data_IF_476292271770
#
_entry.id   IF_476292271770
#
_cell.length_a   1.000
_cell.length_b   1.000
_cell.length_c   1.000
_cell.angle_alpha   90.00
_cell.angle_beta   90.00
_cell.angle_gamma   90.00
#
_symmetry.space_group_name_H-M   'P 1'
#
loop_
_entity.id
_entity.type
_entity.pdbx_description
1 polymer ?
#
# COMPACT_ATOMS: atom_id res chain seq x y z
N UNK A 1 8.93 32.27 4.22
CA UNK A 1 7.84 31.21 3.46
C UNK A 1 8.12 29.53 3.08
N UNK A 2 7.05 28.88 3.65
CA UNK A 2 7.69 27.15 3.15
C UNK A 2 6.76 27.28 2.03
N UNK A 3 7.54 26.05 1.12
CA UNK A 3 7.61 25.97 -0.13
C UNK A 3 6.92 24.48 -0.02
N UNK A 4 6.06 23.67 -0.93
CA UNK A 4 6.03 22.29 -1.22
C UNK A 4 6.22 21.87 -2.83
N UNK A 5 7.24 21.13 -2.75
CA UNK A 5 7.35 20.53 -4.45
C UNK A 5 7.30 19.01 -4.18
N UNK A 6 5.57 18.83 -4.17
CA UNK A 6 5.00 17.67 -4.74
C UNK A 6 5.23 17.35 -6.28
N UNK A 7 6.82 16.63 -6.29
CA UNK A 7 7.08 16.55 -7.86
C UNK A 7 8.65 15.44 -7.86
N UNK A 8 8.72 15.05 -9.26
CA UNK A 8 9.96 13.96 -8.62
C UNK A 8 11.22 14.69 -8.48
N UNK A 9 12.01 14.08 -7.84
CA UNK A 9 13.46 14.39 -7.47
C UNK A 9 13.97 16.37 -7.45
N UNK A 10 12.82 16.14 -7.07
CA UNK A 10 12.75 18.25 -6.60
C UNK A 10 13.50 18.57 -5.58
N UNK A 11 14.00 17.81 -4.76
CA UNK A 11 14.92 17.40 -3.35
C UNK A 11 15.86 16.36 -3.88
N UNK A 12 16.66 16.28 -4.80
CA UNK A 12 17.68 15.41 -4.69
C UNK A 12 18.68 15.93 -4.60
N UNK A 13 19.32 16.37 -2.95
CA UNK A 13 20.48 16.58 -2.64
C UNK A 13 21.60 15.73 -2.92
N UNK A 14 21.44 14.88 -3.60
CA UNK A 14 22.82 13.85 -4.43
C UNK A 14 23.39 14.60 -5.09
N UNK A 15 22.34 15.47 -5.69
CA UNK A 15 22.98 16.38 -6.88
C UNK A 15 23.10 17.53 -6.39
N UNK A 16 24.41 18.53 -7.14
CA UNK A 16 25.10 19.96 -6.53
C UNK A 16 24.29 21.23 -6.58
N UNK A 17 23.35 20.87 -7.49
CA UNK A 17 22.68 21.87 -8.56
C UNK A 17 20.75 21.27 -8.47
N UNK A 18 19.97 21.40 -7.37
CA UNK A 18 18.30 20.92 -6.84
C UNK A 18 17.81 21.98 -6.87
N UNK A 19 16.47 21.78 -7.41
CA UNK A 19 15.41 23.13 -7.48
C UNK A 19 14.75 23.33 -5.48
N UNK A 20 14.86 22.70 -5.18
CA UNK A 20 14.49 22.80 -3.28
C UNK A 20 15.97 23.26 -2.80
N UNK A 21 17.19 23.07 -3.22
CA UNK A 21 18.16 23.88 -2.71
C UNK A 21 18.46 25.03 -2.97
N UNK A 22 18.06 25.73 -4.44
CA UNK A 22 17.90 27.12 -4.86
C UNK A 22 16.82 27.53 -4.47
N UNK A 23 15.95 27.00 -3.71
CA UNK A 23 14.90 28.21 -3.14
C UNK A 23 15.35 28.08 -1.44
N UNK A 24 16.23 27.24 -0.61
CA UNK A 24 16.47 27.40 0.46
C UNK A 24 17.12 28.37 0.53
N UNK A 25 18.70 27.89 -0.22
CA UNK A 25 20.56 28.68 -0.42
C UNK A 25 20.26 29.89 -1.29
N UNK A 26 19.03 29.97 -1.71
CA UNK A 26 19.18 31.41 -2.32
C UNK A 26 19.04 32.95 -1.43
N UNK A 27 19.17 34.28 -2.07
CA UNK A 27 19.12 35.22 -1.32
C UNK A 27 17.27 35.42 -0.60
N UNK A 28 16.57 34.40 -1.12
CA UNK A 28 15.13 34.60 -1.06
C UNK A 28 14.36 34.75 0.40
N UNK A 29 13.26 34.60 0.24
CA UNK A 29 12.53 34.64 2.19
C UNK A 29 12.05 32.88 1.99
N UNK A 30 12.56 32.01 1.56
CA UNK A 30 12.14 30.83 1.59
C UNK A 30 12.62 29.90 3.12
N UNK A 31 12.17 29.84 4.02
CA UNK A 31 12.67 29.55 5.45
C UNK A 31 12.81 27.65 5.23
N UNK A 32 11.72 27.24 4.50
CA UNK A 32 11.82 25.73 4.17
C UNK A 32 11.35 25.10 2.91
N UNK A 33 11.55 23.63 2.70
CA UNK A 33 11.03 23.28 1.91
C UNK A 33 10.74 21.75 2.07
N UNK A 34 10.00 21.60 1.47
CA UNK A 34 8.82 20.22 1.41
C UNK A 34 9.71 19.40 0.09
N UNK A 35 10.29 18.28 -0.36
CA UNK A 35 10.73 17.75 -1.88
C UNK A 35 11.15 16.92 -1.21
N UNK A 36 10.98 16.07 -2.47
CA UNK A 36 11.26 14.40 -2.75
C UNK A 36 12.82 14.33 -3.76
N UNK A 37 13.57 12.79 -3.45
CA UNK A 37 15.12 12.65 -3.89
C UNK A 37 14.74 11.66 -4.94
N UNK A 38 13.25 11.03 -4.84
CA UNK A 38 12.62 10.23 -5.92
C UNK A 38 11.64 10.35 -6.95
N UNK A 39 11.20 9.61 -7.52
CA UNK A 39 9.87 9.95 -8.21
C UNK A 39 8.79 9.64 -7.54
N UNK A 40 8.12 10.79 -7.67
CA UNK A 40 6.45 10.76 -6.61
C UNK A 40 5.43 10.16 -7.78
N UNK A 41 4.66 9.28 -7.09
CA UNK A 41 3.33 8.30 -7.07
C UNK A 41 2.10 9.00 -6.97
N UNK A 42 1.46 9.68 -7.98
CA UNK A 42 0.01 10.28 -7.90
C UNK A 42 -0.76 10.46 -6.62
N UNK A 43 -0.95 9.31 -5.93
CA UNK A 43 -1.38 8.77 -4.72
C UNK A 43 -0.66 8.98 -3.52
N UNK A 44 0.64 8.93 -3.57
CA UNK A 44 1.39 9.68 -2.08
C UNK A 44 1.34 10.90 -2.02
N UNK A 45 0.44 11.66 -1.75
CA UNK A 45 0.47 13.12 -1.14
C UNK A 45 0.97 13.56 0.33
N UNK A 46 1.54 15.08 -0.29
CA UNK A 46 2.18 15.83 0.61
C UNK A 46 1.46 16.32 1.55
N UNK A 47 -0.59 15.87 1.22
CA UNK A 47 -1.39 16.86 1.64
C UNK A 47 -1.92 16.09 2.78
N UNK A 48 -1.54 15.04 3.04
CA UNK A 48 -1.61 14.22 4.27
C UNK A 48 -1.39 15.47 5.72
N UNK A 49 -2.38 15.16 6.68
CA UNK A 49 -2.69 16.12 7.56
C UNK A 49 -2.00 17.26 7.39
N UNK A 50 -1.86 17.93 6.29
CA UNK A 50 -2.06 19.38 6.10
C UNK A 50 -2.71 20.70 6.90
N UNK A 51 -3.56 20.13 7.17
CA UNK A 51 -4.55 21.17 8.46
C UNK A 51 -3.70 20.89 9.51
N UNK A 52 -3.11 20.47 10.36
CA UNK A 52 -1.86 20.44 11.17
C UNK A 52 -0.93 21.67 11.15
N UNK A 53 -0.60 21.95 9.72
CA UNK A 53 0.39 23.30 9.87
C UNK A 53 -0.70 24.52 9.41
N UNK A 54 -1.70 24.48 9.68
CA UNK A 54 -2.92 25.27 9.79
C UNK A 54 -3.18 25.53 11.23
N UNK A 55 -3.29 24.71 12.42
CA UNK A 55 -3.20 24.80 13.57
C UNK A 55 -1.86 25.07 14.03
N UNK A 56 -0.66 25.18 13.42
CA UNK A 56 0.53 25.97 14.28
C UNK A 56 1.53 25.09 14.36
N UNK A 57 1.16 23.66 13.80
CA UNK A 57 2.59 22.38 14.14
C UNK A 57 3.31 23.54 13.12
N UNK A 58 4.79 22.72 13.97
CA UNK A 58 5.94 22.51 13.46
C UNK A 58 6.40 21.85 12.29
N UNK A 59 6.85 22.01 10.89
CA UNK A 59 7.08 21.48 9.87
C UNK A 59 7.83 20.16 10.63
N UNK A 60 8.89 19.80 11.30
CA UNK A 60 8.89 18.63 11.85
C UNK A 60 8.38 17.19 12.63
N UNK A 61 7.22 18.59 13.13
CA UNK A 61 6.62 17.31 13.67
C UNK A 61 5.58 16.45 12.61
N UNK A 62 4.92 17.77 11.83
CA UNK A 62 4.09 16.95 10.62
C UNK A 62 4.83 16.23 9.59
N UNK A 63 5.99 16.40 9.31
CA UNK A 63 6.79 15.73 8.31
C UNK A 63 7.26 14.40 8.96
N UNK A 64 7.05 13.93 9.80
CA UNK A 64 7.20 13.21 10.90
C UNK A 64 6.04 11.82 10.76
N UNK A 65 4.80 12.53 10.22
CA UNK A 65 3.75 11.37 10.40
C UNK A 65 3.26 11.73 8.78
N UNK A 66 4.18 12.43 7.65
CA UNK A 66 3.80 12.69 6.37
C UNK A 66 5.05 11.94 5.03
N UNK A 67 6.07 12.19 6.49
CA UNK A 67 7.09 11.88 4.95
C UNK A 67 7.04 9.99 4.91
N UNK A 68 7.76 10.00 3.57
CA UNK A 68 8.56 8.61 3.32
C UNK A 68 9.71 8.85 3.30
N UNK A 69 10.88 7.63 3.16
CA UNK A 69 11.92 7.93 3.54
C UNK A 69 12.70 8.98 2.59
N UNK A 70 12.13 8.90 1.10
CA UNK A 70 12.62 9.85 0.45
C UNK A 70 11.99 11.22 0.26
N UNK A 71 11.47 11.40 1.25
CA UNK A 71 10.97 12.73 1.30
C UNK A 71 12.24 13.60 2.38
N UNK A 72 12.09 14.58 2.15
CA UNK A 72 12.94 15.50 3.14
C UNK A 72 12.25 17.02 3.75
N UNK A 73 12.55 17.61 4.87
CA UNK A 73 12.75 19.10 4.92
C UNK A 73 13.87 19.66 4.95
N UNK A 74 13.75 20.25 3.79
CA UNK A 74 15.25 21.76 3.86
C UNK A 74 14.71 22.89 4.57
N UNK A 75 16.17 23.31 5.03
CA UNK A 75 15.66 24.30 5.96
C UNK A 75 15.47 24.58 7.19
N UNK A 76 14.65 25.03 8.04
CA UNK A 76 14.23 25.03 9.39
C UNK A 76 13.07 24.23 10.02
N UNK A 77 13.01 23.01 10.28
CA UNK A 77 12.27 22.41 10.62
C UNK A 77 11.16 22.27 12.00
N UNK A 78 11.76 23.50 12.37
CA UNK A 78 11.32 24.38 13.37
C UNK A 78 10.15 25.39 13.30
N UNK A 79 9.77 25.87 11.91
CA UNK A 79 9.11 27.01 11.11
C UNK A 79 7.51 26.27 11.66
N UNK A 80 7.10 27.27 11.90
CA UNK A 80 5.55 27.04 12.14
C UNK A 80 4.63 28.33 11.81
N UNK A 81 3.19 27.84 10.75
CA UNK A 81 2.35 29.34 10.97
C UNK A 81 1.86 29.67 12.30
N UNK A 82 1.44 30.47 11.86
CA UNK A 82 0.41 31.55 12.97
C UNK A 82 -0.66 30.54 13.16
N UNK A 83 -0.67 29.74 13.99
CA UNK A 83 -2.47 29.12 14.32
C UNK A 83 -3.44 29.99 14.05
N UNK A 84 -4.46 29.29 13.51
CA UNK A 84 -5.98 29.93 13.34
C UNK A 84 -6.86 29.84 14.19
N UNK A 85 -6.23 29.33 15.34
CA UNK A 85 -7.26 28.17 16.33
C UNK A 85 -6.37 28.53 17.75
N UNK A 86 -6.36 28.52 19.21
CA UNK A 86 -5.82 28.58 20.40
C UNK A 86 -5.60 26.89 20.47
N UNK A 87 -4.89 25.91 19.87
CA UNK A 87 -4.79 24.98 19.55
C UNK A 87 -2.78 24.38 19.58
N UNK A 88 -2.82 23.87 20.37
CA UNK A 88 -1.53 23.84 20.86
C UNK A 88 -1.49 22.19 20.21
N UNK A 89 -1.16 21.96 18.96
CA UNK A 89 -0.60 21.02 18.87
C UNK A 89 0.98 20.45 18.87
N UNK A 90 1.73 21.34 19.16
CA UNK A 90 3.17 20.65 18.82
C UNK A 90 3.39 20.11 20.52
N UNK A 91 2.62 20.99 21.76
CA UNK A 91 2.91 20.06 22.62
C UNK A 91 2.51 18.50 23.00
N UNK A 92 1.04 18.29 22.40
CA UNK A 92 0.89 16.89 22.42
C UNK A 92 1.20 15.94 21.21
N UNK A 93 1.83 16.55 20.42
CA UNK A 93 3.09 15.67 19.17
C UNK A 93 4.42 15.46 19.80
N UNK A 94 4.87 16.61 20.84
CA UNK A 94 5.84 16.42 21.10
C UNK A 94 6.25 15.81 22.69
N UNK A 95 5.48 15.21 23.12
CA UNK A 95 5.15 14.53 24.30
C UNK A 95 4.56 13.39 24.39
N UNK A 96 5.14 12.23 25.09
CA UNK A 96 4.07 11.27 25.15
C UNK A 96 2.46 11.14 26.19
N UNK A 97 1.76 11.13 24.92
CA UNK A 97 0.28 11.27 25.94
C UNK A 97 -0.45 9.98 26.12
N UNK A 98 -0.94 9.45 27.05
CA UNK A 98 -1.64 8.32 27.40
C UNK A 98 -3.16 8.15 26.42
N UNK A 99 -3.05 6.64 25.95
CA UNK A 99 -4.33 6.50 25.14
C UNK A 99 -5.65 7.06 25.31
N UNK A 100 -5.71 7.05 26.68
CA UNK A 100 -7.23 8.21 26.93
C UNK A 100 -7.08 9.29 26.72
N UNK A 101 -6.17 10.64 26.56
CA UNK A 101 -5.40 11.57 25.49
C UNK A 101 -6.34 11.50 24.37
N UNK A 102 -5.94 10.74 24.08
CA UNK A 102 -6.19 10.23 22.17
C UNK A 102 -7.46 9.74 22.13
N UNK A 103 -8.37 9.18 23.14
CA UNK A 103 -9.34 8.86 22.86
C UNK A 103 -10.34 10.17 22.94
N UNK A 104 -10.00 10.83 23.97
CA UNK A 104 -10.36 12.03 24.14
C UNK A 104 -10.72 13.28 22.92
N UNK A 105 -9.68 13.27 22.26
CA UNK A 105 -9.00 13.84 21.01
C UNK A 105 -9.94 13.43 19.71
N UNK A 106 -9.78 12.50 19.71
CA UNK A 106 -10.91 11.61 18.80
C UNK A 106 -12.45 11.88 18.42
N UNK A 107 -12.72 11.74 19.97
CA UNK A 107 -14.18 11.93 20.49
C UNK A 107 -14.86 13.21 20.48
N UNK A 108 -13.89 14.01 20.22
CA UNK A 108 -14.47 15.77 20.77
C UNK A 108 -14.15 16.49 20.33
N UNK A 109 -13.14 16.27 18.83
CA UNK A 109 -12.40 17.42 17.98
C UNK A 109 -13.25 17.12 16.84
N UNK A 110 -13.62 18.68 15.75
CA UNK A 110 -14.37 18.27 14.79
C UNK A 110 -13.25 18.30 14.11
N UNK A 111 -11.60 18.02 14.27
CA UNK A 111 -10.75 18.43 12.81
C UNK A 111 -10.63 17.40 12.56
N UNK A 112 -10.29 17.02 11.14
CA UNK A 112 -10.32 15.86 10.58
C UNK A 112 -9.00 15.50 10.86
N UNK A 113 -7.62 16.02 10.99
CA UNK A 113 -6.13 15.74 10.73
C UNK A 113 -6.05 15.80 12.43
N UNK A 114 -6.46 16.07 13.01
CA UNK A 114 -6.53 15.66 14.83
C UNK A 114 -7.36 14.44 15.07
N UNK A 115 -8.46 14.24 14.74
CA UNK A 115 -9.17 12.77 14.68
C UNK A 115 -7.65 11.60 13.61
N UNK A 116 -7.10 12.07 12.94
CA UNK A 116 -6.47 11.05 12.22
C UNK A 116 -5.08 11.06 13.24
N UNK A 117 -4.07 12.00 13.69
CA UNK A 117 -3.03 11.72 14.64
C UNK A 117 -3.80 11.22 15.74
N UNK A 118 -4.80 11.29 16.57
CA UNK A 118 -5.19 10.31 17.78
C UNK A 118 -5.36 9.10 16.95
N UNK A 119 -5.78 8.96 15.72
CA UNK A 119 -5.74 7.14 15.23
C UNK A 119 -4.69 6.84 15.10
N UNK A 120 -3.68 7.55 14.21
CA UNK A 120 -2.40 6.91 14.42
C UNK A 120 -1.77 7.11 16.00
N UNK A 121 -1.76 7.66 17.07
CA UNK A 121 -1.28 7.49 18.58
C UNK A 121 -1.84 6.35 19.16
N UNK A 122 -2.83 5.97 18.78
CA UNK A 122 -3.55 4.52 19.22
C UNK A 122 -3.19 3.85 18.82
N UNK A 123 -3.05 3.73 17.57
CA UNK A 123 -2.47 1.75 16.74
C UNK A 123 -1.05 1.96 17.04
N UNK A 124 -0.03 3.77 17.19
CA UNK A 124 1.17 3.07 17.26
C UNK A 124 1.57 2.44 18.76
N UNK A 125 0.37 2.86 19.50
CA UNK A 125 0.46 2.10 21.33
C UNK A 125 -0.07 1.36 21.55
N UNK A 126 -0.58 0.45 20.35
CA UNK A 126 -1.08 -0.86 20.50
C UNK A 126 -2.39 -0.90 21.50
N UNK A 127 -3.13 -0.35 21.54
CA UNK A 127 -4.21 0.20 22.02
C UNK A 127 -5.66 -0.84 22.06
N UNK A 128 -5.62 -1.69 23.21
CA UNK A 128 -6.35 -2.58 22.52
C UNK A 128 -7.40 -2.89 21.50
N UNK A 129 -8.40 -1.45 21.55
CA UNK A 129 -9.25 -1.62 21.14
C UNK A 129 -9.42 -0.83 19.93
N UNK A 130 -8.10 -0.91 19.17
CA UNK A 130 -8.04 0.22 17.80
C UNK A 130 -8.45 -0.73 17.05
N UNK A 131 -8.66 -1.82 16.55
CA UNK A 131 -9.43 -2.22 15.45
C UNK A 131 -11.11 -1.92 15.25
N UNK A 132 -11.71 -1.79 16.51
CA UNK A 132 -13.42 -1.62 16.53
C UNK A 132 -13.48 -0.13 16.81
N UNK A 133 -12.56 0.93 16.59
CA UNK A 133 -12.44 2.15 16.57
C UNK A 133 -12.08 2.59 15.21
N UNK A 134 -11.11 1.87 14.83
CA UNK A 134 -10.79 2.07 13.12
C UNK A 134 -12.20 2.00 12.53
N UNK A 135 -12.85 0.64 12.49
CA UNK A 135 -14.06 0.25 11.78
C UNK A 135 -15.47 1.29 12.53
N UNK A 136 -15.55 1.58 13.77
CA UNK A 136 -16.07 2.81 13.66
C UNK A 136 -16.28 4.24 13.41
N UNK A 137 -14.99 4.51 13.24
CA UNK A 137 -14.42 5.87 12.03
C UNK A 137 -14.93 5.62 11.04
N UNK A 138 -13.87 4.72 10.34
CA UNK A 138 -14.45 3.90 8.81
C UNK A 138 -16.28 4.06 8.66
N UNK A 139 -16.53 3.31 9.87
CA UNK A 139 -18.12 3.96 8.86
C UNK A 139 -19.43 5.10 9.10
N UNK A 140 -18.78 5.57 9.89
CA UNK A 140 -19.43 7.01 10.63
C UNK A 140 -18.68 8.46 10.33
N UNK A 141 -17.23 8.76 10.32
CA UNK A 141 -16.60 9.56 9.41
C UNK A 141 -17.33 10.46 8.55
N UNK A 142 -17.26 11.71 8.64
CA UNK A 142 -17.89 12.71 7.52
C UNK A 142 -16.74 12.88 6.60
N UNK A 143 -15.42 13.01 7.29
CA UNK A 143 -14.13 13.08 6.45
C UNK A 143 -13.73 11.94 5.97
N UNK A 144 -13.55 11.67 4.48
CA UNK A 144 -12.83 11.21 3.58
C UNK A 144 -11.41 10.50 4.00
N UNK A 145 -10.35 11.50 4.57
CA UNK A 145 -9.17 11.54 5.04
C UNK A 145 -9.22 10.68 6.25
N UNK A 146 -10.38 10.61 7.48
CA UNK A 146 -10.51 10.24 8.34
C UNK A 146 -10.40 8.51 8.13
N UNK A 147 -11.37 7.99 7.16
CA UNK A 147 -12.30 7.05 6.40
C UNK A 147 -11.07 6.36 5.95
N UNK A 148 -9.90 6.98 4.89
CA UNK A 148 -8.74 6.56 4.28
C UNK A 148 -7.87 5.70 5.35
N UNK A 149 -7.54 6.45 6.22
CA UNK A 149 -6.71 6.66 7.24
C UNK A 149 -7.10 5.03 8.07
N UNK A 150 -8.01 4.92 9.01
CA UNK A 150 -8.91 3.61 9.13
C UNK A 150 -8.66 2.56 8.50
N UNK A 151 -9.14 2.77 6.67
CA UNK A 151 -9.21 1.92 5.91
C UNK A 151 -7.62 0.94 6.07
N UNK A 152 -6.63 2.18 6.20
CA UNK A 152 -4.98 1.90 5.54
C UNK A 152 -4.50 1.56 7.09
N UNK A 153 -4.51 1.56 8.19
CA UNK A 153 -4.62 0.97 9.17
C UNK A 153 -5.33 -0.11 9.76
N UNK A 154 -6.08 -0.20 9.53
CA UNK A 154 -6.81 -1.57 9.74
C UNK A 154 -6.32 -2.71 8.88
N UNK A 155 -5.65 -2.34 7.40
CA UNK A 155 -4.97 -3.61 6.54
C UNK A 155 -3.39 -3.62 7.18
N UNK A 156 -2.96 -2.77 8.38
CA UNK A 156 -1.67 -3.13 8.98
C UNK A 156 -1.56 -3.89 9.94
N UNK A 157 -2.83 -3.88 10.75
CA UNK A 157 -3.12 -4.56 11.73
C UNK A 157 -3.15 -5.78 11.48
N UNK A 158 -4.30 -6.09 10.53
CA UNK A 158 -4.42 -7.23 9.70
C UNK A 158 -3.20 -8.06 9.21
N UNK A 159 -2.12 -7.06 8.41
CA UNK A 159 -0.89 -7.69 7.92
C UNK A 159 -0.22 -7.88 9.10
N UNK A 160 0.14 -7.65 10.35
CA UNK A 160 0.76 -7.93 11.18
C UNK A 160 0.14 -8.84 11.98
N UNK A 161 -1.09 -9.17 11.65
CA UNK A 161 -1.91 -10.36 12.87
C UNK A 161 -1.75 -11.94 11.67
N UNK A 162 -1.48 -11.72 10.31
CA UNK A 162 -1.24 -12.72 9.47
C UNK A 162 0.05 -13.94 10.30
N UNK A 163 0.90 -12.78 10.52
CA UNK A 163 1.88 -13.18 10.39
C UNK A 163 2.22 -13.96 12.29
N UNK A 164 1.46 -13.77 13.03
CA UNK A 164 1.59 -14.10 14.38
C UNK A 164 0.85 -15.03 14.70
N UNK A 165 -0.72 -15.58 14.23
CA UNK A 165 -0.82 -16.98 14.20
C UNK A 165 -1.88 -16.84 13.39
N UNK A 166 -2.30 -17.76 12.35
CA UNK A 166 -3.39 -18.50 11.79
C UNK A 166 -5.07 -18.12 12.22
N UNK A 167 -5.27 -16.68 13.08
CA UNK A 167 -6.21 -16.23 13.32
C UNK A 167 -7.38 -15.63 12.32
N UNK A 168 -7.78 -16.30 12.03
CA UNK A 168 -8.71 -15.87 10.60
C UNK A 168 -10.00 -14.94 11.29
N UNK A 169 -10.58 -15.23 12.15
CA UNK A 169 -11.27 -14.20 12.09
C UNK A 169 -10.72 -12.93 12.44
N UNK A 170 -9.53 -11.97 12.56
CA UNK A 170 -9.04 -10.76 12.54
C UNK A 170 -8.84 -10.12 10.84
N UNK A 171 -8.51 -11.64 10.25
CA UNK A 171 -8.37 -11.45 8.55
C UNK A 171 -10.02 -10.93 8.15
N UNK A 172 -11.27 -11.10 8.41
CA UNK A 172 -12.24 -10.86 7.89
C UNK A 172 -12.72 -8.98 8.46
N UNK A 173 -11.99 -8.77 9.11
CA UNK A 173 -12.12 -7.21 9.40
C UNK A 173 -11.91 -6.27 8.56
N UNK A 174 -10.51 -6.48 7.97
CA UNK A 174 -10.14 -5.76 6.91
C UNK A 174 -10.73 -6.05 5.99
N UNK A 175 -10.83 -6.88 5.64
CA UNK A 175 -11.71 -7.90 4.05
C UNK A 175 -13.55 -7.23 3.82
N UNK A 176 -13.93 -6.83 4.90
CA UNK A 176 -15.23 -6.23 5.09
C UNK A 176 -15.23 -4.68 4.86
N UNK A 177 -13.98 -3.93 5.76
CA UNK A 177 -14.24 -2.62 5.03
C UNK A 177 -13.02 -2.55 3.71
N UNK A 178 -12.71 -3.23 3.45
CA UNK A 178 -12.22 -3.15 1.90
C UNK A 178 -13.49 -3.40 1.01
N UNK A 179 -14.38 -4.76 1.18
CA UNK A 179 -15.68 -4.70 0.21
C UNK A 179 -16.35 -2.92 0.66
N UNK A 180 -16.60 -2.60 1.88
CA UNK A 180 -17.24 -0.74 2.07
C UNK A 180 -17.06 -0.58 1.48
N UNK A 181 -15.80 -0.24 1.25
CA UNK A 181 -14.78 0.93 0.45
C UNK A 181 -14.69 0.84 -1.25
N UNK A 182 -15.36 -0.01 -1.73
CA UNK A 182 -15.49 -0.11 -3.08
C UNK A 182 -17.01 0.75 -3.37
N UNK A 183 -17.67 1.16 -2.25
CA UNK A 183 -18.84 2.07 -2.28
C UNK A 183 -18.71 3.61 -1.80
N UNK A 184 -17.97 3.41 -0.95
CA UNK A 184 -17.30 4.78 -0.31
C UNK A 184 -17.81 6.38 -1.52
N UNK A 185 -18.31 7.00 -0.81
CA UNK A 185 -18.75 9.04 -1.60
C UNK A 185 -17.78 8.98 -2.42
N UNK A 186 -16.03 8.73 -1.94
CA UNK A 186 -14.58 9.41 -2.57
C UNK A 186 -14.35 8.69 -2.95
N UNK A 187 -14.10 8.88 -4.47
CA UNK A 187 -13.48 7.99 -5.36
C UNK A 187 -12.29 7.41 -5.08
N UNK A 188 -11.44 8.34 -4.46
CA UNK A 188 -9.90 7.85 -4.08
C UNK A 188 -9.87 6.73 -3.26
N UNK A 189 -10.96 6.38 -2.18
CA UNK A 189 -11.21 5.29 -1.44
C UNK A 189 -11.54 4.18 -1.95
N UNK A 190 -12.65 4.08 -3.27
CA UNK A 190 -12.99 3.36 -4.09
C UNK A 190 -11.98 2.65 -4.74
N UNK A 191 -11.41 3.09 -5.53
CA UNK A 191 -9.75 2.61 -6.28
C UNK A 191 -8.59 2.49 -5.61
N UNK A 192 -8.41 2.80 -4.50
CA UNK A 192 -7.48 2.32 -3.56
C UNK A 192 -7.68 1.16 -3.00
N UNK A 193 -9.11 1.16 -2.55
CA UNK A 193 -9.68 -0.56 -2.00
C UNK A 193 -9.63 -1.52 -3.24
N UNK A 194 -10.02 -1.16 -4.82
CA UNK A 194 -9.93 -2.04 -5.65
C UNK A 194 -8.16 -2.34 -5.82
N UNK A 195 -7.20 -1.31 -5.94
CA UNK A 195 -5.88 -1.60 -6.07
C UNK A 195 -5.56 -2.89 -5.05
N UNK A 196 -6.02 -2.58 -3.46
CA UNK A 196 -5.75 -3.46 -2.20
C UNK A 196 -6.13 -4.71 -2.53
N UNK A 197 -7.70 -5.08 -2.92
CA UNK A 197 -8.19 -5.94 -3.00
C UNK A 197 -7.33 -6.89 -4.13
N UNK A 198 -6.71 -6.57 -5.24
CA UNK A 198 -5.67 -7.11 -6.20
C UNK A 198 -4.67 -7.36 -5.59
N UNK A 199 -4.17 -6.71 -4.90
CA UNK A 199 -3.00 -6.94 -3.73
C UNK A 199 -2.96 -8.28 -2.60
N UNK A 200 -4.36 -8.15 -2.51
CA UNK A 200 -4.50 -9.19 -1.69
C UNK A 200 -4.55 -10.84 -2.39
N UNK A 201 -5.42 -10.66 -3.52
CA UNK A 201 -5.37 -11.92 -4.55
C UNK A 201 -6.96 -12.59 -3.66
N UNK A 202 -7.50 -12.51 -2.90
CA UNK A 202 -8.40 -13.25 -2.73
C UNK A 202 -9.98 -13.31 -3.50
N UNK A 203 -9.96 -14.25 -3.98
CA UNK A 203 -11.22 -14.55 -4.89
C UNK A 203 -12.58 -14.15 -4.77
N UNK A 204 -12.58 -13.89 -3.32
CA UNK A 204 -13.92 -13.61 -2.38
C UNK A 204 -14.09 -12.03 -3.16
N UNK A 205 -13.02 -10.99 -3.76
CA UNK A 205 -12.88 -9.96 -4.30
C UNK A 205 -13.38 -9.25 -5.58
N UNK A 206 -13.55 -11.20 -6.18
CA UNK A 206 -13.74 -10.12 -7.45
C UNK A 206 -14.97 -9.94 -7.64
N UNK A 207 -16.08 -10.66 -7.07
CA UNK A 207 -17.67 -9.70 -7.48
C UNK A 207 -16.93 -7.96 -6.94
N UNK A 208 -16.80 -7.53 -6.34
CA UNK A 208 -16.63 -6.88 -5.89
C UNK A 208 -15.47 -5.78 -6.87
N UNK A 209 -14.76 -5.92 -7.16
CA UNK A 209 -13.89 -5.31 -8.11
C UNK A 209 -15.01 -4.80 -9.71
N UNK A 210 -15.11 -6.15 -9.93
CA UNK A 210 -16.31 -6.16 -11.25
C UNK A 210 -17.42 -5.62 -11.15
N UNK A 211 -17.67 -5.12 -10.36
CA UNK A 211 -19.32 -4.33 -9.51
C UNK A 211 -18.34 -3.38 -9.66
N UNK A 212 -17.58 -2.79 -9.18
CA UNK A 212 -16.84 -1.46 -9.09
C UNK A 212 -16.76 -1.37 -10.58
N UNK A 213 -16.26 -2.10 -11.66
CA UNK A 213 -16.22 -1.05 -13.49
C UNK A 213 -17.83 -1.30 -13.44
N UNK A 214 -18.73 -1.51 -13.08
CA UNK A 214 -20.26 -2.16 -13.50
C UNK A 214 -20.71 -0.72 -13.52
N UNK A 215 -20.44 -0.18 -12.01
CA UNK A 215 -20.88 1.13 -11.56
C UNK A 215 -20.37 2.03 -10.96
N UNK A 216 -19.25 1.86 -11.75
CA UNK A 216 -18.45 3.08 -11.31
C UNK A 216 -17.20 3.74 -12.86
N UNK A 217 -18.29 3.18 -13.82
CA UNK A 217 -17.35 3.02 -15.25
C UNK A 217 -17.38 4.68 -16.10
N UNK A 218 -17.50 5.58 -14.85
CA UNK A 218 -17.12 7.35 -15.63
C UNK A 218 -15.86 7.39 -14.98
N UNK A 219 -15.63 6.93 -13.78
CA UNK A 219 -14.04 7.04 -13.35
C UNK A 219 -13.44 6.63 -14.09
N UNK A 220 -12.75 7.05 -14.77
CA UNK A 220 -11.17 6.17 -15.45
C UNK A 220 -10.09 5.70 -14.78
N UNK A 221 -10.31 6.66 -13.53
CA UNK A 221 -9.09 6.25 -12.50
C UNK A 221 -9.36 4.79 -12.03
N UNK A 222 -11.30 4.76 -11.57
CA UNK A 222 -11.40 3.69 -11.05
C UNK A 222 -10.99 2.56 -12.24
N UNK A 223 -11.94 2.98 -13.17
CA UNK A 223 -11.73 1.64 -14.71
C UNK A 223 -10.15 0.99 -14.25
N UNK A 224 -9.66 2.25 -14.17
CA UNK A 224 -7.71 1.68 -14.41
C UNK A 224 -7.22 1.26 -13.31
N UNK A 225 -7.95 1.11 -12.24
CA UNK A 225 -7.37 0.37 -11.08
C UNK A 225 -8.15 -1.33 -11.06
N UNK A 226 -9.67 -0.99 -11.59
CA UNK A 226 -9.84 -2.28 -11.56
C UNK A 226 -9.24 -3.54 -12.92
N UNK A 227 -8.77 -2.73 -13.92
CA UNK A 227 -7.85 -3.41 -15.01
C UNK A 227 -6.74 -4.25 -14.37
N UNK A 228 -6.44 -3.35 -13.43
CA UNK A 228 -4.67 -3.75 -12.71
C UNK A 228 -4.90 -4.70 -11.34
N UNK A 229 -5.99 -4.38 -11.09
CA UNK A 229 -6.49 -5.59 -10.07
C UNK A 229 -6.82 -6.85 -10.95
N UNK A 230 -7.35 -7.06 -11.89
CA UNK A 230 -8.42 -7.94 -12.35
C UNK A 230 -6.86 -8.88 -12.98
N UNK A 231 -5.77 -8.08 -13.21
CA UNK A 231 -4.72 -8.91 -14.15
C UNK A 231 -4.13 -9.65 -13.60
N UNK A 232 -4.32 -9.31 -11.97
CA UNK A 232 -3.46 -10.51 -10.78
C UNK A 232 -4.06 -11.46 -10.29
N UNK A 233 -5.51 -11.83 -11.19
CA UNK A 233 -6.22 -13.31 -10.91
C UNK A 233 -6.04 -14.11 -12.29
N UNK A 234 -6.40 -15.49 -12.01
CA UNK A 234 -6.72 -16.31 -12.72
C UNK A 234 -7.56 -15.96 -13.62
N UNK A 235 -7.98 -15.93 -15.24
CA UNK A 235 -9.02 -15.42 -16.32
C UNK A 235 -9.82 -16.25 -16.05
N UNK A 236 -9.97 -17.57 -15.58
CA UNK A 236 -11.01 -18.38 -15.83
C UNK A 236 -11.73 -17.61 -14.18
N UNK A 237 -11.32 -17.24 -13.16
CA UNK A 237 -11.68 -17.11 -11.76
C UNK A 237 -12.70 -15.92 -12.36
N UNK A 238 -11.97 -14.91 -12.67
CA UNK A 238 -12.61 -13.57 -13.06
C UNK A 238 -13.50 -13.68 -14.52
N UNK A 239 -13.76 -14.87 -15.49
CA UNK A 239 -15.03 -15.06 -16.00
C UNK A 239 -15.88 -15.77 -15.47
N UNK A 240 -15.76 -16.56 -14.30
CA UNK A 240 -16.51 -16.94 -13.37
C UNK A 240 -17.76 -15.89 -12.98
N UNK A 241 -16.64 -15.32 -11.90
CA UNK A 241 -17.19 -14.18 -11.22
C UNK A 241 -17.91 -12.93 -12.14
N UNK A 242 -17.46 -12.41 -13.74
CA UNK A 242 -18.10 -11.55 -14.25
C UNK A 242 -19.85 -12.14 -14.80
N UNK A 243 -19.83 -13.23 -15.12
CA UNK A 243 -21.00 -13.77 -15.74
C UNK A 243 -21.65 -13.63 -14.57
N UNK A 244 -21.38 -14.20 -13.11
CA UNK A 244 -22.05 -14.10 -11.76
C UNK A 244 -22.66 -12.66 -11.75
N UNK A 245 -21.81 -11.40 -11.71
CA UNK A 245 -21.85 -9.97 -11.22
C UNK A 245 -23.08 -9.88 -12.54
N UNK A 246 -22.85 -10.18 -13.84
CA UNK A 246 -23.46 -9.56 -14.75
C UNK A 246 -24.88 -10.68 -15.24
N UNK A 247 -24.83 -11.67 -14.21
CA UNK A 247 -26.42 -11.74 -14.50
C UNK A 247 -27.23 -11.02 -13.31
N UNK A 248 -27.09 -11.18 -12.12
CA UNK A 248 -27.26 -9.89 -11.27
C UNK A 248 -27.37 -8.17 -11.07
N UNK A 249 -26.56 -8.19 -12.09
CA UNK A 249 -26.59 -6.36 -12.42
C UNK A 249 -27.87 -5.88 -13.65
N UNK A 250 -27.91 -5.11 -13.16
CA UNK A 250 -29.30 -4.42 -14.12
C UNK A 250 -28.55 -3.46 -15.50
N UNK A 251 -27.70 -3.70 -15.55
CA UNK A 251 -26.55 -2.74 -16.84
C UNK A 251 -27.28 -3.55 -17.97
N UNK A 252 -27.65 -2.35 -18.82
CA UNK A 252 -28.22 -2.63 -20.24
C UNK A 252 -27.57 -3.24 -21.12
N UNK A 253 -26.60 -2.80 -21.27
CA UNK A 253 -25.33 -3.37 -22.27
C UNK A 253 -24.28 -4.20 -21.68
N UNK A 254 -24.76 -5.62 -21.38
CA UNK A 254 -24.04 -6.32 -20.15
C UNK A 254 -23.25 -7.18 -21.51
N UNK A 255 -23.08 -7.00 -22.72
CA UNK A 255 -22.07 -7.62 -23.91
C UNK A 255 -20.90 -6.50 -23.95
N UNK A 256 -21.77 -5.28 -23.98
CA UNK A 256 -20.05 -4.45 -23.77
C UNK A 256 -19.52 -4.36 -22.49
N UNK A 257 -19.74 -4.48 -21.78
CA UNK A 257 -19.41 -4.73 -20.18
C UNK A 257 -18.06 -6.23 -20.24
N UNK A 258 -18.76 -7.34 -21.20
CA UNK A 258 -18.35 -8.58 -21.20
C UNK A 258 -17.20 -8.46 -22.05
N UNK A 259 -17.18 -7.95 -23.28
CA UNK A 259 -16.12 -7.06 -24.35
C UNK A 259 -15.74 -6.92 -24.01
N UNK A 260 -15.08 -5.54 -23.13
CA UNK A 260 -14.58 -4.49 -22.45
C UNK A 260 -13.89 -5.37 -21.44
N UNK A 261 -13.96 -6.39 -20.30
CA UNK A 261 -13.66 -7.07 -19.71
C UNK A 261 -12.41 -7.62 -20.22
N UNK A 262 -13.15 -8.45 -21.31
CA UNK A 262 -12.46 -9.42 -22.05
C UNK A 262 -10.74 -8.81 -22.78
N UNK A 263 -11.45 -7.88 -23.49
CA UNK A 263 -10.14 -6.91 -23.91
C UNK A 263 -9.35 -6.46 -23.17
N UNK A 264 -9.01 -6.04 -21.76
CA UNK A 264 -8.23 -5.84 -20.91
C UNK A 264 -7.50 -6.98 -20.54
N UNK A 265 -8.15 -8.24 -20.37
CA UNK A 265 -7.74 -9.40 -19.73
C UNK A 265 -7.12 -10.17 -21.11
N UNK A 266 -7.37 -10.18 -22.33
CA UNK A 266 -5.93 -10.70 -23.33
C UNK A 266 -5.05 -10.20 -23.65
N UNK A 267 -4.21 -9.98 -22.59
CA UNK A 267 -3.15 -9.41 -22.05
C UNK A 267 -2.20 -10.84 -21.29
N UNK A 268 -2.52 -11.43 -22.02
CA UNK A 268 -1.88 -13.06 -21.54
C UNK A 268 -0.71 -13.37 -20.86
N UNK A 269 0.15 -12.15 -20.54
CA UNK A 269 1.36 -11.96 -20.26
C UNK A 269 1.95 -12.55 -19.08
N UNK A 270 0.96 -12.51 -17.73
CA UNK A 270 1.12 -13.38 -16.56
C UNK A 270 1.66 -15.37 -16.98
N UNK A 271 0.56 -15.46 -18.13
CA UNK A 271 0.89 -16.69 -18.02
C UNK A 271 2.06 -17.47 -18.94
N UNK A 272 1.97 -15.96 -20.00
CA UNK A 272 3.47 -16.13 -21.23
C UNK A 272 4.56 -16.15 -19.61
N UNK A 273 4.53 -15.47 -18.98
CA UNK A 273 5.97 -14.97 -18.32
C UNK A 273 5.76 -16.35 -17.57
N UNK A 274 5.21 -16.98 -17.21
CA UNK A 274 4.92 -18.61 -16.15
C UNK A 274 5.60 -19.46 -17.20
N UNK A 275 5.14 -19.86 -18.54
CA UNK A 275 5.42 -20.49 -19.27
C UNK A 275 6.60 -20.31 -19.63
N UNK A 276 6.81 -19.10 -19.88
CA UNK A 276 8.94 -18.87 -20.26
C UNK A 276 9.50 -19.11 -19.20
N UNK A 277 9.48 -19.27 -18.14
CA UNK A 277 10.09 -19.08 -16.82
C UNK A 277 10.39 -20.70 -16.97
N UNK A 278 8.98 -21.80 -16.76
CA UNK A 278 9.57 -22.91 -17.42
C UNK A 278 10.05 -23.41 -18.37
N UNK A 279 10.17 -22.87 -19.31
CA UNK A 279 10.94 -23.27 -20.60
C UNK A 279 12.86 -23.20 -20.59
N UNK A 280 13.27 -24.11 -21.00
CA UNK A 280 14.34 -24.35 -20.85
C UNK A 280 15.06 -23.71 -22.10
N UNK A 281 14.23 -23.35 -23.42
CA UNK A 281 14.96 -22.75 -24.18
C UNK A 281 14.62 -21.57 -23.96
N UNK A 282 14.59 -20.48 -23.32
CA UNK A 282 14.23 -19.33 -22.74
C UNK A 282 15.36 -18.78 -22.01
N UNK A 283 16.54 -17.77 -22.52
CA UNK A 283 17.47 -17.34 -21.93
C UNK A 283 16.99 -17.02 -20.73
N UNK A 284 18.00 -16.96 -19.70
CA UNK A 284 17.98 -16.79 -18.07
C UNK A 284 18.01 -14.97 -18.12
N UNK A 285 18.81 -14.38 -19.11
CA UNK A 285 18.27 -12.75 -19.45
C UNK A 285 16.65 -12.25 -19.61
N UNK A 286 16.31 -13.17 -20.67
CA UNK A 286 14.49 -12.80 -20.48
C UNK A 286 14.00 -13.41 -19.27
N UNK A 287 14.14 -14.54 -18.58
CA UNK A 287 13.33 -14.94 -17.20
C UNK A 287 13.69 -14.05 -16.68
N UNK A 288 15.06 -13.42 -16.38
CA UNK A 288 15.16 -12.51 -15.24
C UNK A 288 14.20 -10.77 -15.98
N UNK A 289 14.18 -10.65 -16.85
CA UNK A 289 13.34 -9.64 -17.15
C UNK A 289 11.53 -9.37 -16.39
N UNK A 290 11.27 -10.62 -16.81
CA UNK A 290 9.98 -11.15 -16.77
C UNK A 290 10.09 -11.53 -14.78
N UNK A 291 10.58 -11.74 -14.17
CA UNK A 291 10.86 -11.67 -12.60
C UNK A 291 10.76 -10.72 -12.11
N UNK A 292 11.43 -9.62 -12.71
CA UNK A 292 11.23 -8.29 -12.42
C UNK A 292 10.22 -7.25 -12.33
N UNK A 293 9.18 -7.88 -13.26
CA UNK A 293 7.86 -7.46 -13.46
C UNK A 293 7.03 -7.93 -11.92
N UNK A 294 7.22 -8.73 -11.47
CA UNK A 294 6.59 -9.69 -10.34
C UNK A 294 6.33 -7.94 -9.29
N UNK A 295 7.76 -7.43 -9.37
CA UNK A 295 7.64 -6.77 -8.03
C UNK A 295 6.46 -5.78 -8.23
N UNK A 296 6.16 -5.08 -8.95
CA UNK A 296 5.13 -4.27 -9.90
C UNK A 296 3.73 -4.93 -9.92
N UNK A 297 4.03 -6.24 -10.53
CA UNK A 297 2.37 -6.76 -10.91
C UNK A 297 2.58 -8.17 -10.07
N UNK A 298 1.82 -8.36 -9.15
CA UNK A 298 1.52 -9.48 -8.14
C UNK A 298 0.84 -10.53 -8.41
N UNK A 299 1.52 -11.27 -9.57
CA UNK A 299 0.34 -12.53 -10.24
C UNK A 299 0.47 -13.77 -9.12
N UNK A 300 -0.66 -13.15 -7.94
CA UNK A 300 -0.94 -14.64 -7.37
C UNK A 300 -0.72 -15.98 -7.75
N UNK A 301 -1.62 -16.61 -8.95
CA UNK A 301 -1.61 -17.69 -9.53
C UNK A 301 -0.04 -18.28 -9.83
N UNK A 302 1.01 -17.49 -9.97
CA UNK A 302 2.24 -17.83 -10.18
C UNK A 302 2.96 -18.20 -8.99
N UNK A 303 2.49 -17.74 -8.04
CA UNK A 303 3.20 -18.43 -6.65
C UNK A 303 3.45 -19.56 -6.13
N UNK A 304 2.60 -20.63 -6.74
CA UNK A 304 3.23 -22.09 -6.65
C UNK A 304 4.24 -22.51 -7.85
N UNK A 305 4.37 -22.08 -9.00
CA UNK A 305 5.31 -22.23 -9.60
C UNK A 305 6.89 -21.47 -9.55
N UNK A 306 6.33 -19.88 -8.54
CA UNK A 306 7.70 -19.26 -8.14
C UNK A 306 8.27 -19.34 -7.18
N UNK A 307 7.61 -20.76 -6.36
CA UNK A 307 7.91 -21.35 -4.83
C UNK A 307 8.85 -22.76 -5.26
N UNK A 308 8.31 -23.38 -6.41
CA UNK A 308 9.10 -24.40 -6.34
C UNK A 308 10.01 -24.29 -6.96
N UNK A 309 9.90 -23.44 -8.16
CA UNK A 309 11.95 -22.74 -8.27
C UNK A 309 12.67 -22.19 -7.21
N UNK A 310 12.24 -21.71 -6.27
CA UNK A 310 13.18 -21.04 -5.39
C UNK A 310 13.60 -22.07 -4.39
N UNK A 311 13.28 -23.57 -4.24
CA UNK A 311 13.01 -24.57 -3.45
C UNK A 311 14.04 -25.66 -4.25
N UNK A 312 13.68 -25.37 -5.61
CA UNK A 312 14.86 -27.04 -6.34
C UNK A 312 15.86 -26.27 -6.75
N UNK A 313 17.17 -27.34 -6.56
CA UNK A 313 18.87 -26.37 -6.35
C UNK A 313 18.64 -26.56 -7.55
N UNK A 314 18.65 -27.36 -9.01
CA UNK A 314 18.71 -27.48 -10.17
C UNK A 314 18.20 -26.05 -10.44
N UNK A 315 17.19 -25.11 -10.33
CA UNK A 315 17.18 -24.17 -10.43
C UNK A 315 18.06 -22.95 -10.12
N UNK A 316 18.96 -21.94 -11.67
CA UNK A 316 20.06 -21.30 -11.95
C UNK A 316 19.87 -20.49 -10.33
N UNK A 317 20.91 -20.17 -9.43
CA UNK A 317 21.14 -19.51 -8.34
C UNK A 317 20.82 -18.07 -8.14
N UNK A 318 21.19 -17.62 -9.88
CA UNK A 318 20.13 -16.08 -10.16
C UNK A 318 18.94 -15.73 -10.21
N UNK A 319 18.18 -17.03 -10.94
CA UNK A 319 17.05 -17.22 -10.99
C UNK A 319 16.11 -17.16 -9.56
N UNK A 320 16.80 -17.93 -8.99
CA UNK A 320 16.21 -18.02 -7.45
C UNK A 320 16.47 -17.31 -6.31
N UNK A 321 17.38 -16.20 -6.63
CA UNK A 321 17.68 -15.31 -5.91
C UNK A 321 16.61 -14.28 -5.91
N UNK A 322 16.28 -14.30 -7.84
CA UNK A 322 15.66 -12.67 -8.03
C UNK A 322 14.35 -13.00 -8.05
N UNK A 323 14.16 -14.03 -7.87
CA UNK A 323 12.96 -14.89 -7.09
C UNK A 323 12.14 -14.34 -5.87
N UNK A 324 13.20 -14.84 -4.97
CA UNK A 324 12.80 -14.13 -3.70
C UNK A 324 13.00 -13.15 -3.01
N UNK A 325 13.41 -12.02 -3.86
CA UNK A 325 13.71 -10.37 -4.09
C UNK A 325 12.52 -10.14 -4.81
N UNK A 326 11.71 -10.71 -5.59
CA UNK A 326 10.33 -10.34 -6.45
C UNK A 326 9.48 -10.85 -5.04
N UNK A 327 9.28 -11.72 -4.42
CA UNK A 327 8.02 -12.63 -3.68
C UNK A 327 8.15 -11.76 -2.49
N UNK A 328 9.39 -10.96 -2.50
CA UNK A 328 9.09 -9.87 -1.10
C UNK A 328 8.10 -8.80 -0.88
N UNK A 329 7.96 -8.46 -2.24
CA UNK A 329 6.88 -7.80 -2.54
C UNK A 329 5.27 -8.22 -2.49
N UNK A 330 5.10 -9.04 -2.44
CA UNK A 330 3.63 -9.63 -1.99
C UNK A 330 3.56 -9.53 -0.99
N UNK A 331 3.70 -8.83 -0.28
CA UNK A 331 3.53 -7.92 1.61
C UNK A 331 2.28 -8.46 1.81
N UNK A 332 0.95 -8.12 1.05
CA UNK A 332 -0.47 -8.16 1.18
C UNK A 332 -1.15 -9.53 0.70
N UNK A 333 -0.28 -10.51 0.01
CA UNK A 333 -0.95 -11.27 -0.61
C UNK A 333 -1.43 -12.40 0.52
N UNK A 334 -2.55 -12.82 0.11
CA UNK A 334 -3.29 -13.93 0.60
C UNK A 334 -2.50 -15.10 1.17
N UNK A 335 -1.40 -15.29 0.21
CA UNK A 335 -0.65 -16.76 0.04
C UNK A 335 0.62 -16.46 0.35
N UNK A 336 1.07 -15.49 1.41
CA UNK A 336 2.10 -14.55 2.26
C UNK A 336 2.49 -15.45 3.09
N UNK A 337 1.79 -16.15 3.85
CA UNK A 337 2.15 -17.29 4.40
C UNK A 337 3.21 -18.60 3.61
N UNK A 338 2.39 -18.69 2.71
CA UNK A 338 3.09 -19.90 1.67
C UNK A 338 4.31 -19.41 1.48
N UNK A 339 5.13 -18.39 0.95
CA UNK A 339 5.89 -17.97 0.57
C UNK A 339 7.20 -17.37 1.96
N UNK A 340 6.52 -17.29 3.16
CA UNK A 340 7.12 -17.18 4.41
C UNK A 340 7.54 -18.73 4.99
N UNK A 341 7.01 -19.68 5.17
CA UNK A 341 7.14 -20.99 4.77
C UNK A 341 8.48 -21.61 3.86
N UNK A 342 8.54 -21.27 2.72
CA UNK A 342 8.98 -21.81 1.91
C UNK A 342 10.61 -20.82 2.19
N UNK A 343 10.75 -19.77 2.60
CA UNK A 343 12.46 -18.62 3.18
C UNK A 343 12.50 -19.47 4.32
N UNK A 344 11.69 -20.14 5.35
CA UNK A 344 12.48 -20.90 6.45
C UNK A 344 13.33 -22.38 6.12
N UNK A 345 12.10 -22.92 5.05
CA UNK A 345 12.50 -24.23 4.56
C UNK A 345 14.58 -23.68 4.09
N UNK A 346 14.13 -22.79 3.22
CA UNK A 346 15.53 -22.50 2.24
C UNK A 346 16.38 -22.25 3.79
N UNK A 347 16.19 -21.36 4.32
CA UNK A 347 17.05 -20.76 5.78
C UNK A 347 17.68 -22.37 6.40
N UNK A 348 16.98 -23.34 6.41
CA UNK A 348 17.03 -25.11 7.25
C UNK A 348 18.08 -25.77 6.35
N UNK A 349 17.88 -25.41 5.00
CA UNK A 349 18.38 -26.60 4.06
C UNK A 349 19.74 -25.69 3.53
N UNK A 350 20.05 -24.01 3.92
CA UNK A 350 21.13 -23.84 2.78
C UNK A 350 22.05 -23.30 3.82
N UNK A 351 23.68 -23.19 3.26
CA UNK A 351 24.50 -22.54 4.01
C UNK A 351 24.64 -20.67 3.98
N UNK A 352 24.51 -20.38 5.04
CA UNK A 352 24.55 -18.83 5.57
C UNK A 352 25.59 -18.02 4.71
N UNK A 353 26.13 -18.74 4.06
CA UNK A 353 27.44 -17.62 3.62
C UNK A 353 26.26 -17.48 2.24
N UNK A 354 25.50 -18.50 1.57
CA UNK A 354 25.26 -18.08 0.10
C UNK A 354 24.19 -16.84 0.05
N UNK A 355 24.20 -16.00 -1.72
CA UNK A 355 23.75 -15.29 -2.00
C UNK A 355 21.53 -15.62 -1.34
N UNK A 356 21.52 -16.89 -1.93
CA UNK A 356 20.55 -17.51 -1.75
C UNK A 356 19.75 -17.41 -0.41
N UNK A 357 20.26 -17.97 0.59
CA UNK A 357 20.71 -18.07 1.95
C UNK A 357 20.20 -16.28 2.87
N UNK A 358 21.05 -15.38 2.00
CA UNK A 358 20.94 -14.10 2.46
C UNK A 358 19.43 -13.36 2.01
N UNK A 359 19.12 -13.75 0.54
CA UNK A 359 17.91 -13.25 0.22
C UNK A 359 16.95 -13.86 0.70
N UNK A 360 16.87 -15.12 0.83
CA UNK A 360 15.87 -15.92 1.59
C UNK A 360 15.22 -14.96 3.07
N UNK A 361 16.58 -14.37 3.82
CA UNK A 361 16.73 -13.86 5.07
C UNK A 361 15.89 -12.61 4.86
N UNK A 362 16.28 -12.00 4.00
CA UNK A 362 15.44 -10.34 3.74
C UNK A 362 14.55 -10.90 3.34
N UNK A 363 13.92 -11.43 2.53
CA UNK A 363 12.37 -11.68 2.14
C UNK A 363 11.29 -12.12 3.25
N UNK A 364 12.39 -12.99 4.17
CA UNK A 364 11.38 -13.75 5.33
C UNK A 364 11.26 -12.29 6.19
N UNK A 365 12.56 -11.79 6.47
CA UNK A 365 12.11 -9.94 7.16
C UNK A 365 11.54 -9.20 6.87
N UNK A 366 11.40 -9.33 5.31
CA UNK A 366 10.58 -8.08 4.82
C UNK A 366 9.12 -8.47 5.02
N UNK A 367 8.76 -9.73 4.97
CA UNK A 367 7.43 -10.42 5.05
C UNK A 367 6.91 -10.29 6.73
N UNK A 368 7.79 -10.49 7.83
CA UNK A 368 7.59 -10.39 9.22
C UNK A 368 7.88 -9.56 10.00
N UNK A 369 8.54 -8.13 9.30
CA UNK A 369 8.97 -7.12 9.81
C UNK A 369 8.40 -6.54 10.80
N UNK A 370 6.70 -6.42 10.43
CA UNK A 370 5.63 -5.66 11.15
C UNK A 370 5.41 -6.81 12.90
N UNK A 371 5.92 -7.91 13.08
CA UNK A 371 6.07 -8.52 14.18
C UNK A 371 7.09 -7.88 15.00
N UNK A 372 8.44 -7.67 15.00
CA UNK A 372 8.80 -7.79 15.45
C UNK A 372 8.90 -6.25 16.75
N UNK A 373 7.93 -5.76 16.20
CA UNK A 373 8.05 -4.15 16.67
C UNK A 373 6.78 -4.20 17.87
N UNK A 374 7.06 -5.18 18.92
CA UNK A 374 5.84 -5.34 19.96
C UNK A 374 7.15 -5.74 21.04
#
# INVERSE_FOLDING_TARGET
>A
RFVIFDACYNGDFREDDYIAGRYIFSSGKCVAAFANSVNVLQDKSANDLFGLLGLGTRLGFWARYTNILESHILGDPTFCFRPSEGINCNEWLGTDQKPDFWLSLLKNSGLADIQNVALLKLYHAGFPGISDTLKTYFGKSPYAVVRYNCMTLLEKINDVNIALVLDLSKKIESREVLKQATTDPYEFIRRIAIHRMGQVGSKEFLPYIIESYVNDYFSERVVFNVQMALGLYRWEDVRMAMEDVLTRSSVLDKERVRKNLERVLKGERQYVAIRDMLNPEVSEKEKLMEIRYLKNANYHPGIPVYLSLVKDVDTSPVIRKALLESLAWFTLSDQKADIIEACKEILQGTDKNTDIYQEAERTYNRLTQQIKNK
#
